data_IF_848989228640
#
_entry.id   IF_848989228640
#
_cell.length_a   1.000
_cell.length_b   1.000
_cell.length_c   1.000
_cell.angle_alpha   90.00
_cell.angle_beta   90.00
_cell.angle_gamma   90.00
#
_symmetry.space_group_name_H-M   'P 1'
#
loop_
_entity.id
_entity.type
_entity.pdbx_description
1 polymer ?
#
# COMPACT_ATOMS: atom_id res chain seq x y z
N UNK A 1 -9.25 12.62 10.91
CA UNK A 1 -10.29 12.08 11.84
C UNK A 1 -11.29 12.81 12.31
N UNK A 2 -10.86 13.57 13.34
CA UNK A 2 -11.94 14.94 13.82
C UNK A 2 -12.60 15.79 12.99
N UNK A 3 -12.24 16.11 11.63
CA UNK A 3 -13.12 16.56 10.74
C UNK A 3 -13.84 15.59 9.70
N UNK A 4 -13.66 14.42 9.69
CA UNK A 4 -14.38 13.17 8.98
C UNK A 4 -15.60 12.71 10.18
N UNK A 5 -15.24 12.88 11.10
CA UNK A 5 -16.49 12.80 12.04
C UNK A 5 -17.60 13.82 12.38
N UNK A 6 -16.93 15.17 12.58
CA UNK A 6 -17.58 16.37 12.25
C UNK A 6 -18.51 16.42 10.79
N UNK A 7 -18.31 15.99 9.97
CA UNK A 7 -19.44 16.02 8.60
C UNK A 7 -19.70 15.11 8.40
N UNK A 8 -19.56 14.12 9.02
CA UNK A 8 -20.88 12.14 9.13
C UNK A 8 -19.79 11.66 7.72
N UNK A 9 -18.43 11.83 7.26
CA UNK A 9 -17.67 10.92 6.62
C UNK A 9 -17.72 9.93 7.26
N UNK A 10 -18.09 8.48 6.06
CA UNK A 10 -17.24 7.37 7.19
C UNK A 10 -15.95 6.93 5.74
N UNK A 11 -15.06 7.72 6.72
CA UNK A 11 -13.62 7.40 5.74
C UNK A 11 -13.38 5.58 4.96
N UNK A 12 -14.02 4.32 5.88
CA UNK A 12 -13.79 3.13 5.22
C UNK A 12 -14.85 3.31 4.39
N UNK A 13 -15.51 3.77 3.93
CA UNK A 13 -16.76 3.58 2.91
C UNK A 13 -16.01 4.02 1.90
N UNK A 14 -15.84 5.02 2.02
CA UNK A 14 -15.04 6.14 1.31
C UNK A 14 -13.70 5.20 0.06
N UNK A 15 -12.87 4.66 1.22
CA UNK A 15 -11.61 4.05 1.03
C UNK A 15 -12.34 2.85 -0.18
N UNK A 16 -13.06 2.34 0.38
CA UNK A 16 -13.08 0.82 -0.51
C UNK A 16 -14.08 1.25 -1.82
N UNK A 17 -15.10 2.54 -1.91
CA UNK A 17 -15.71 2.77 -2.94
C UNK A 17 -14.54 3.41 -3.95
N UNK A 18 -13.53 4.53 -3.72
CA UNK A 18 -12.06 4.95 -4.62
C UNK A 18 -11.43 3.68 -5.07
N UNK A 19 -11.71 2.05 -4.24
CA UNK A 19 -10.96 1.05 -4.86
C UNK A 19 -11.55 0.54 -6.08
N UNK A 20 -12.57 0.55 -5.93
CA UNK A 20 -13.73 0.35 -7.07
C UNK A 20 -13.22 1.14 -8.43
N UNK A 21 -12.78 2.05 -8.49
CA UNK A 21 -11.99 3.04 -9.88
C UNK A 21 -10.76 1.59 -10.50
N UNK A 22 -10.42 1.16 -9.97
CA UNK A 22 -9.68 0.17 -10.70
C UNK A 22 -10.48 -1.12 -10.29
N UNK A 23 -11.20 -1.70 -9.27
CA UNK A 23 -11.30 -3.13 -9.48
C UNK A 23 -13.17 -3.46 -9.69
N UNK A 24 -13.68 -2.79 -10.04
CA UNK A 24 -14.91 -2.66 -10.80
C UNK A 24 -15.15 -1.21 -11.12
N UNK A 25 -14.63 -0.84 -12.48
CA UNK A 25 -14.93 0.56 -12.96
C UNK A 25 -16.53 0.68 -13.36
N UNK A 26 -16.59 0.19 -13.89
CA UNK A 26 -18.49 0.02 -14.47
C UNK A 26 -19.54 0.52 -13.00
N UNK A 27 -19.19 -0.25 -11.94
CA UNK A 27 -19.68 0.13 -10.75
C UNK A 27 -19.84 1.37 -9.84
N UNK A 28 -18.24 1.93 -9.97
CA UNK A 28 -17.65 3.09 -9.73
C UNK A 28 -17.76 4.45 -10.13
N UNK A 29 -18.26 4.13 -11.60
CA UNK A 29 -19.13 5.71 -12.29
C UNK A 29 -20.44 5.58 -11.63
N UNK A 30 -21.23 4.78 -10.79
CA UNK A 30 -22.12 4.61 -10.32
C UNK A 30 -22.73 5.29 -9.23
N UNK A 31 -21.70 5.59 -8.44
CA UNK A 31 -21.24 5.46 -6.93
C UNK A 31 -20.37 6.95 -6.76
N UNK A 32 -19.68 7.45 -7.83
CA UNK A 32 -18.53 8.19 -7.43
C UNK A 32 -19.45 9.79 -6.88
N UNK A 33 -20.49 10.22 -8.00
CA UNK A 33 -20.90 11.53 -7.30
C UNK A 33 -21.90 11.16 -6.10
N UNK A 34 -21.41 10.30 -5.17
CA UNK A 34 -22.09 10.25 -4.01
C UNK A 34 -20.70 10.28 -2.90
N UNK A 35 -19.78 10.20 -3.44
CA UNK A 35 -18.51 10.38 -2.69
C UNK A 35 -18.09 11.72 -2.55
N UNK A 36 -17.28 12.53 -1.52
CA UNK A 36 -17.12 14.00 -1.40
C UNK A 36 -15.98 13.80 -2.66
N UNK A 37 -16.22 14.96 -2.94
CA UNK A 37 -14.99 15.69 -4.13
C UNK A 37 -13.37 15.61 -3.08
N UNK A 38 -12.47 15.23 -4.10
CA UNK A 38 -11.21 15.28 -3.28
C UNK A 38 -11.00 16.83 -3.74
N UNK A 39 -10.16 17.06 -2.92
CA UNK A 39 -9.33 18.23 -2.92
C UNK A 39 -8.19 18.25 -4.56
N UNK A 40 -8.36 19.31 -5.47
CA UNK A 40 -7.80 19.08 -6.70
C UNK A 40 -6.03 18.64 -6.82
N UNK A 41 -5.41 19.00 -5.41
CA UNK A 41 -4.18 19.10 -5.47
C UNK A 41 -3.63 17.40 -4.70
N UNK A 42 -4.61 16.47 -4.65
CA UNK A 42 -4.85 15.15 -3.58
C UNK A 42 -4.09 14.37 -4.59
N UNK A 43 -4.74 14.22 -5.86
CA UNK A 43 -4.73 13.50 -6.78
C UNK A 43 -3.42 13.37 -7.20
N UNK A 44 -1.98 14.04 -7.35
CA UNK A 44 -1.15 14.74 -8.06
C UNK A 44 -0.08 14.52 -6.59
N UNK A 45 -0.62 14.70 -5.61
CA UNK A 45 0.46 14.04 -4.17
C UNK A 45 0.20 12.41 -4.29
N UNK A 46 -1.24 12.00 -4.21
CA UNK A 46 -1.19 10.14 -4.18
C UNK A 46 -0.57 9.74 -5.33
N UNK A 47 -0.40 10.20 -6.52
CA UNK A 47 0.34 9.67 -7.52
C UNK A 47 1.89 9.78 -7.14
N UNK A 48 2.43 10.75 -6.80
CA UNK A 48 3.71 11.13 -6.28
C UNK A 48 4.49 9.98 -5.25
N UNK A 49 3.15 9.47 -4.39
CA UNK A 49 3.43 9.06 -3.02
C UNK A 49 3.97 7.41 -3.42
N UNK A 50 2.68 6.90 -4.95
CA UNK A 50 2.50 5.72 -5.17
C UNK A 50 3.85 5.52 -5.94
N UNK A 51 4.05 6.27 -6.87
CA UNK A 51 5.31 5.77 -7.39
C UNK A 51 6.16 5.64 -6.65
N UNK A 52 6.83 6.08 -5.94
CA UNK A 52 7.97 6.06 -4.70
C UNK A 52 7.85 4.85 -3.77
N UNK A 53 6.61 4.57 -3.41
CA UNK A 53 6.58 3.39 -2.65
C UNK A 53 6.28 1.94 -3.37
N UNK A 54 5.84 1.85 -4.76
CA UNK A 54 5.80 1.04 -5.56
C UNK A 54 7.47 0.59 -6.47
N UNK A 55 8.04 1.21 -6.46
CA UNK A 55 9.81 1.08 -6.65
C UNK A 55 10.45 0.88 -5.38
N UNK A 56 9.94 1.06 -4.33
CA UNK A 56 10.68 0.49 -3.00
C UNK A 56 9.95 -1.21 -2.48
N UNK A 57 8.77 -1.36 -3.20
CA UNK A 57 8.12 -2.92 -3.03
C UNK A 57 8.93 -3.38 -4.14
N UNK A 58 8.65 -2.91 -5.32
CA UNK A 58 10.08 -3.75 -6.05
C UNK A 58 11.27 -4.50 -5.28
N UNK A 59 12.15 -3.22 -5.22
CA UNK A 59 13.38 -3.51 -4.81
C UNK A 59 13.01 -4.58 -3.42
N UNK A 60 12.55 -4.17 -3.05
CA UNK A 60 12.27 -5.23 -1.62
C UNK A 60 11.24 -6.79 -2.29
N UNK A 61 11.17 -7.11 -3.09
CA UNK A 61 10.08 -8.15 -3.76
C UNK A 61 11.46 -8.49 -4.46
N UNK A 62 12.45 -7.82 -5.42
CA UNK A 62 14.14 -8.35 -5.59
C UNK A 62 14.39 -8.98 -4.69
N UNK A 63 15.20 -8.59 -3.64
CA UNK A 63 15.82 -9.03 -2.41
C UNK A 63 15.10 -9.62 -1.51
N UNK A 64 14.00 -10.12 -0.79
CA UNK A 64 13.65 -10.50 -0.34
C UNK A 64 11.76 -11.36 -0.32
N UNK A 65 11.99 -12.07 -2.36
CA UNK A 65 11.48 -12.59 -2.44
C UNK A 65 10.30 -13.85 -1.70
N UNK A 66 10.59 -14.16 -0.55
CA UNK A 66 10.06 -15.40 -0.09
C UNK A 66 9.41 -14.76 0.98
N UNK A 67 9.93 -13.64 1.51
CA UNK A 67 9.18 -12.90 2.59
C UNK A 67 7.82 -12.07 1.94
N UNK A 68 8.16 -11.40 0.86
CA UNK A 68 7.40 -10.67 0.08
C UNK A 68 6.46 -11.15 -0.83
N UNK A 69 6.28 -12.26 -1.14
CA UNK A 69 5.26 -13.63 -2.26
C UNK A 69 4.34 -13.85 -0.76
N UNK A 70 4.25 -13.83 0.15
CA UNK A 70 3.51 -14.00 0.88
C UNK A 70 2.13 -12.53 0.82
N UNK A 71 2.57 -11.53 0.22
CA UNK A 71 1.86 -9.94 0.32
C UNK A 71 0.75 -9.97 -1.08
N UNK A 72 0.58 -9.09 -1.05
CA UNK A 72 -0.53 -9.10 -2.34
C UNK A 72 0.37 -8.47 -3.27
N UNK A 73 -0.01 -8.64 -4.77
CA UNK A 73 0.28 -8.27 -6.13
C UNK A 73 1.06 -6.83 -5.69
N UNK A 74 1.74 -5.97 -6.50
CA UNK A 74 2.40 -4.54 -6.31
C UNK A 74 1.49 -3.73 -7.23
N UNK A 75 1.32 -4.16 -8.36
CA UNK A 75 0.80 -3.43 -9.26
C UNK A 75 -0.45 -3.68 -9.63
N UNK A 76 -1.73 -2.30 -9.87
CA UNK A 76 -3.32 -2.59 -10.16
C UNK A 76 -3.43 -3.49 -10.95
N UNK A 77 -2.71 -3.81 -12.37
CA UNK A 77 -3.13 -4.51 -13.34
C UNK A 77 -2.66 -6.10 -12.92
N UNK A 78 -2.82 -6.72 -11.80
CA UNK A 78 -2.72 -8.11 -11.31
C UNK A 78 -3.81 -7.85 -10.10
N UNK A 79 -4.65 -6.63 -9.94
CA UNK A 79 -6.20 -6.85 -9.70
C UNK A 79 -6.56 -7.64 -10.40
N UNK A 80 -7.66 -8.62 -8.83
CA UNK A 80 -8.92 -9.20 -9.81
C UNK A 80 -10.13 -9.42 -8.44
N UNK A 81 -10.88 -10.03 -8.45
CA UNK A 81 -12.27 -10.28 -8.29
C UNK A 81 -11.76 -10.45 -6.41
N UNK A 82 -10.83 -11.60 -6.55
CA UNK A 82 -10.60 -12.37 -5.42
C UNK A 82 -8.71 -11.14 -4.10
N UNK A 83 -7.99 -10.71 -4.99
CA UNK A 83 -7.05 -10.13 -5.20
C UNK A 83 -6.77 -8.65 -5.93
N UNK A 84 -6.72 -7.68 -4.20
CA UNK A 84 -6.33 -6.31 -4.71
C UNK A 84 -4.96 -6.05 -4.45
N UNK A 85 -3.98 -5.49 -5.25
CA UNK A 85 -3.12 -5.20 -5.07
C UNK A 85 -2.68 -4.05 -4.46
N UNK A 86 -1.24 -3.57 -3.53
CA UNK A 86 -0.53 -2.96 -2.98
C UNK A 86 -0.95 -1.63 -3.39
N UNK A 87 -0.96 -1.32 -4.76
CA UNK A 87 -1.45 -0.20 -5.63
C UNK A 87 -3.07 0.85 -5.19
N UNK A 88 -3.96 -0.13 -5.50
CA UNK A 88 -5.02 0.12 -5.77
C UNK A 88 -5.08 0.07 -4.16
N UNK A 89 -4.89 -0.58 -3.17
CA UNK A 89 -5.50 -0.40 -1.42
C UNK A 89 -4.60 0.97 -1.02
N UNK A 90 -3.32 1.39 -1.64
CA UNK A 90 -2.92 2.35 -1.22
C UNK A 90 -3.56 3.66 -1.87
N UNK A 91 -4.05 3.56 -3.14
CA UNK A 91 -4.18 4.81 -3.59
C UNK A 91 -5.82 5.14 -2.66
N UNK A 92 -6.91 4.01 -2.47
CA UNK A 92 -7.69 4.15 -1.67
C UNK A 92 -7.32 4.68 -0.38
N UNK A 93 -6.67 4.38 0.24
CA UNK A 93 -6.21 4.81 1.52
C UNK A 93 -5.91 6.42 1.78
N UNK A 94 -5.13 6.81 0.78
CA UNK A 94 -4.38 8.08 0.70
C UNK A 94 -5.73 8.70 0.29
N UNK A 95 -6.75 8.52 -0.14
CA UNK A 95 -7.42 9.54 -0.91
C UNK A 95 -9.02 9.57 0.28
N UNK A 96 -8.77 8.79 1.38
CA UNK A 96 -9.29 9.34 2.70
C UNK A 96 -8.75 10.06 3.36
N UNK A 97 -7.58 10.59 3.07
CA UNK A 97 -6.43 11.71 4.12
C UNK A 97 -7.00 12.57 3.61
N UNK A 98 -6.88 13.83 4.51
CA UNK A 98 -6.85 15.20 4.63
C UNK A 98 -5.74 15.97 3.88
N UNK A 99 -5.35 16.69 3.19
CA UNK A 99 -4.81 17.36 2.07
C UNK A 99 -3.37 17.83 3.11
N UNK A 100 -3.48 18.06 4.27
CA UNK A 100 -2.42 18.49 5.12
C UNK A 100 -1.69 16.86 5.51
N UNK A 101 -2.58 16.31 5.97
CA UNK A 101 -1.89 14.95 6.45
C UNK A 101 -0.84 13.93 4.90
N UNK A 102 -1.72 14.43 3.43
CA UNK A 102 -1.10 13.95 2.64
C UNK A 102 0.66 14.73 2.22
N UNK A 103 0.22 15.80 2.73
CA UNK A 103 1.37 16.75 2.43
C UNK A 103 2.14 16.12 3.33
N UNK A 104 2.42 16.38 4.47
CA UNK A 104 3.28 15.28 5.70
C UNK A 104 3.77 14.10 5.34
N UNK A 105 2.98 13.53 4.78
CA UNK A 105 3.01 11.83 4.52
C UNK A 105 4.26 12.11 2.97
N UNK A 106 3.70 12.95 2.07
CA UNK A 106 5.02 12.98 1.43
C UNK A 106 6.17 13.75 1.91
N UNK A 107 6.31 14.68 2.49
CA UNK A 107 7.46 14.85 2.65
C UNK A 107 8.47 14.45 3.88
N UNK A 108 7.95 12.77 4.40
CA UNK A 108 8.35 11.91 5.26
C UNK A 108 9.06 11.25 4.10
N UNK A 109 8.18 10.68 3.20
CA UNK A 109 8.37 9.72 2.09
C UNK A 109 9.72 10.11 1.21
N UNK A 110 9.23 11.52 0.94
CA UNK A 110 10.87 11.90 0.57
C UNK A 110 11.96 12.66 1.33
N UNK A 111 12.12 12.41 2.45
CA UNK A 111 12.75 12.23 3.32
C UNK A 111 13.67 10.79 3.36
N UNK A 112 12.65 10.03 3.18
CA UNK A 112 13.51 8.51 3.40
C UNK A 112 14.09 8.25 2.34
N UNK A 113 13.36 9.00 0.85
CA UNK A 113 13.85 8.52 -0.50
C UNK A 113 15.19 9.82 -0.50
N UNK A 114 15.51 10.87 -0.13
CA UNK A 114 16.87 11.75 -0.18
C UNK A 114 17.94 11.01 0.86
N UNK A 115 17.64 10.58 1.60
CA UNK A 115 17.91 9.79 2.70
C UNK A 115 18.93 8.27 1.74
N UNK A 116 18.31 7.92 1.05
CA UNK A 116 18.60 6.67 -0.13
C UNK A 116 18.07 5.65 0.65
N UNK A 117 17.05 5.19 1.75
CA UNK A 117 16.40 4.32 2.64
C UNK A 117 14.74 4.45 2.10
N UNK A 118 14.54 3.06 2.24
CA UNK A 118 13.47 2.09 1.86
C UNK A 118 12.30 2.40 3.28
N UNK A 119 10.86 2.88 3.28
CA UNK A 119 10.29 3.15 4.49
C UNK A 119 9.78 1.90 4.50
N UNK A 120 8.87 1.28 3.38
CA UNK A 120 8.27 -0.18 3.06
C UNK A 120 9.34 -1.27 4.28
N UNK A 121 10.66 -1.10 3.72
CA UNK A 121 11.69 -1.97 4.46
C UNK A 121 11.78 -1.67 5.97
N UNK A 122 11.97 -0.55 6.66
CA UNK A 122 12.19 -0.60 8.03
C UNK A 122 10.99 -1.01 8.43
N UNK A 123 9.82 -0.66 7.81
CA UNK A 123 8.06 -1.24 8.46
C UNK A 123 8.48 -2.79 8.29
N UNK A 124 9.02 -2.99 7.27
CA UNK A 124 8.96 -4.85 7.48
C UNK A 124 9.88 -5.46 8.04
N UNK A 125 11.28 -5.21 8.51
CA UNK A 125 12.36 -5.25 9.66
C UNK A 125 11.70 -5.63 10.93
N UNK A 126 11.10 -4.08 11.24
CA UNK A 126 10.50 -4.34 12.86
C UNK A 126 9.37 -5.32 12.61
N UNK A 127 8.67 -5.27 11.36
CA UNK A 127 7.09 -6.41 11.83
C UNK A 127 7.44 -7.52 11.37
N UNK A 128 8.80 -8.27 11.16
CA UNK A 128 9.72 -9.69 11.02
C UNK A 128 10.24 -9.89 12.31
N UNK A 129 10.93 -8.71 13.00
CA UNK A 129 11.03 -8.85 14.10
C UNK A 129 9.96 -9.20 15.21
N UNK A 130 9.09 -8.42 15.24
CA UNK A 130 7.81 -8.79 16.39
C UNK A 130 6.95 -10.23 15.72
N UNK A 131 7.74 -10.89 14.39
CA UNK A 131 7.33 -12.40 14.23
C UNK A 131 8.30 -13.16 14.97
N UNK A 132 9.28 -13.02 15.84
CA UNK A 132 10.47 -13.50 16.35
C UNK A 132 11.47 -13.94 15.32
N UNK A 133 11.59 -13.12 14.30
CA UNK A 133 13.20 -13.05 13.45
C UNK A 133 14.22 -12.45 13.54
N UNK A 134 15.52 -12.33 14.39
CA UNK A 134 16.25 -10.99 14.14
C UNK A 134 16.38 -10.33 12.62
N UNK A 135 16.24 -10.62 11.71
CA UNK A 135 16.43 -9.99 10.39
C UNK A 135 15.84 -10.01 9.36
N UNK A 136 15.32 -9.49 8.00
CA UNK A 136 14.63 -9.78 6.98
C UNK A 136 15.23 -10.99 5.73
N UNK A 137 16.90 -11.09 6.16
CA UNK A 137 17.22 -12.28 5.32
C UNK A 137 17.09 -13.63 6.31
N UNK A 138 17.15 -13.73 7.67
CA UNK A 138 16.78 -14.52 8.26
C UNK A 138 15.43 -15.17 8.32
N UNK A 139 14.60 -14.33 7.92
CA UNK A 139 13.20 -14.30 7.84
C UNK A 139 12.38 -15.11 6.44
N UNK A 140 13.56 -14.56 5.30
CA UNK A 140 13.45 -15.10 3.93
C UNK A 140 14.06 -16.90 3.52
N UNK A 141 15.24 -16.67 4.00
CA UNK A 141 15.71 -17.78 4.35
C UNK A 141 15.11 -18.96 5.14
N UNK A 142 14.37 -18.49 6.22
CA UNK A 142 13.72 -20.04 6.49
C UNK A 142 12.45 -20.09 6.18
N UNK A 143 11.75 -19.29 5.41
CA UNK A 143 10.56 -19.19 4.80
C UNK A 143 10.43 -20.22 3.56
N UNK A 144 11.98 -19.46 2.79
CA UNK A 144 12.17 -20.82 1.62
C UNK A 144 12.74 -22.34 2.07
N UNK A 145 13.64 -22.25 2.91
CA UNK A 145 13.91 -23.90 3.32
C UNK A 145 12.33 -24.51 3.64
N UNK A 146 11.42 -23.71 4.14
CA UNK A 146 10.58 -24.08 4.61
C UNK A 146 9.55 -24.90 3.38
N UNK A 147 9.65 -23.81 2.34
CA UNK A 147 8.95 -24.22 0.95
C UNK A 147 9.28 -25.32 0.24
N UNK A 148 10.62 -25.27 0.15
CA UNK A 148 11.38 -26.28 -0.35
C UNK A 148 11.08 -27.75 0.01
N UNK A 149 11.30 -28.00 1.19
CA UNK A 149 10.70 -29.05 1.98
C UNK A 149 9.11 -29.76 1.72
N UNK A 150 8.24 -28.49 1.80
CA UNK A 150 6.99 -28.71 1.20
C UNK A 150 6.78 -29.79 -0.36
N UNK A 151 7.78 -28.89 -1.18
CA UNK A 151 7.66 -29.30 -2.44
C UNK A 151 8.26 -30.79 -2.71
N UNK A 152 9.10 -31.15 -2.00
CA UNK A 152 9.88 -32.07 -2.08
C UNK A 152 9.10 -33.96 -1.29
N UNK A 153 8.23 -33.55 -0.79
CA UNK A 153 7.63 -34.09 -0.26
C UNK A 153 5.92 -34.41 -1.11
#
# INVERSE_FOLDING_TARGET
>A
LMEAEKSGRNLMTEKYARMMASTHPEEYVKIMDHLPPLNPEIPELIEKIIKIVLNWEEELAAQYPFVCQRGRPIHSYEDNEFVTSLETYLRGELSTFSLKTLKSYLEDVLQYLAENKNMSKVILEETVKRYGFDSLEEANEKIKSSRLNQQLR
#
